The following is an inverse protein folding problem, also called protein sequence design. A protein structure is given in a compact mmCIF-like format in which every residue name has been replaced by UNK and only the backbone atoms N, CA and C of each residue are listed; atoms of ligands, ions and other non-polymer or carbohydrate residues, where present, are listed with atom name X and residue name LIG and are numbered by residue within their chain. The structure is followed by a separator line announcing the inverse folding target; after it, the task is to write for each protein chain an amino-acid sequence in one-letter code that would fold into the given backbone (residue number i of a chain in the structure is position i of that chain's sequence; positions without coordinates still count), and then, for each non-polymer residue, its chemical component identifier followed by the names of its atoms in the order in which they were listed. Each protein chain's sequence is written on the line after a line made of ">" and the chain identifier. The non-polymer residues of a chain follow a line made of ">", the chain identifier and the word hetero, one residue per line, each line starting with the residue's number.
data_IF_755857041354
#
_entry.id   IF_755857041354
#
_cell.length_a   1.000
_cell.length_b   1.000
_cell.length_c   1.000
_cell.angle_alpha   90.00
_cell.angle_beta   90.00
_cell.angle_gamma   90.00
#
_symmetry.space_group_name_H-M   'P 1'
#
loop_
_entity.id
_entity.type
_entity.pdbx_description
1 polymer ?
#
# COMPACT_ATOMS: atom_id res chain seq x y z
N UNK A 1 72.88 27.94 -35.96
CA UNK A 1 71.51 27.78 -34.93
C UNK A 1 70.29 27.63 -35.62
N UNK A 2 69.95 26.41 -35.25
CA UNK A 2 68.51 26.82 -35.69
C UNK A 2 67.22 27.59 -35.23
N UNK A 3 66.58 27.96 -35.81
CA UNK A 3 65.12 28.07 -35.24
C UNK A 3 63.87 27.38 -36.51
N UNK A 4 63.40 26.39 -35.91
CA UNK A 4 62.31 25.94 -37.09
C UNK A 4 61.27 26.66 -36.38
N UNK A 5 60.22 26.74 -37.26
CA UNK A 5 58.62 27.18 -37.05
C UNK A 5 57.99 26.95 -38.15
N UNK A 6 57.28 25.19 -38.00
CA UNK A 6 56.28 24.62 -38.85
C UNK A 6 55.43 24.77 -37.58
N UNK A 7 54.33 25.45 -37.77
CA UNK A 7 52.92 25.14 -37.77
C UNK A 7 52.10 24.02 -38.49
N UNK A 8 51.34 23.38 -38.26
CA UNK A 8 50.06 22.84 -38.93
C UNK A 8 48.63 22.97 -37.29
N UNK A 9 47.51 23.57 -37.97
CA UNK A 9 46.40 23.53 -37.72
C UNK A 9 46.04 22.70 -36.71
N UNK A 10 45.26 22.68 -35.79
CA UNK A 10 44.87 21.91 -34.72
C UNK A 10 42.78 21.95 -35.39
N UNK A 11 42.80 21.15 -36.21
CA UNK A 11 40.88 21.16 -36.34
C UNK A 11 40.77 19.98 -35.29
N UNK A 12 40.37 19.99 -33.60
CA UNK A 12 39.64 19.77 -32.94
C UNK A 12 38.39 19.30 -32.88
N UNK A 13 37.95 18.45 -33.68
CA UNK A 13 36.65 17.69 -34.07
C UNK A 13 36.47 16.61 -32.65
N UNK A 14 35.84 17.20 -31.59
CA UNK A 14 36.08 16.23 -30.60
C UNK A 14 34.44 15.77 -30.95
N UNK A 15 34.56 14.33 -31.29
CA UNK A 15 33.18 13.35 -31.39
C UNK A 15 32.95 13.42 -30.14
N UNK A 16 32.28 13.70 -29.17
CA UNK A 16 31.65 13.30 -27.88
C UNK A 16 31.75 11.50 -28.22
N UNK A 17 31.77 10.44 -27.70
CA UNK A 17 31.80 9.26 -27.83
C UNK A 17 30.37 9.72 -26.43
N UNK A 18 29.27 9.42 -26.89
CA UNK A 18 28.25 9.18 -26.13
C UNK A 18 28.49 7.60 -25.69
N UNK A 19 29.15 7.27 -24.17
CA UNK A 19 28.87 5.64 -24.07
C UNK A 19 27.28 5.49 -24.12
N UNK A 20 26.61 4.88 -24.71
CA UNK A 20 25.68 4.27 -24.76
C UNK A 20 25.72 3.14 -23.46
N UNK A 21 24.36 3.44 -22.23
CA UNK A 21 24.71 2.78 -21.39
C UNK A 21 24.14 1.46 -21.40
N UNK A 22 24.68 0.28 -21.88
CA UNK A 22 24.22 -0.76 -21.83
C UNK A 22 23.76 -1.49 -20.36
N UNK A 23 22.07 -1.24 -20.50
CA UNK A 23 21.67 -1.62 -19.49
C UNK A 23 21.43 -3.41 -19.50
N UNK A 24 21.40 -4.32 -18.49
CA UNK A 24 21.18 -5.46 -18.94
C UNK A 24 19.75 -5.80 -19.09
N UNK A 25 19.47 -6.66 -19.81
CA UNK A 25 18.02 -7.43 -19.59
C UNK A 25 16.96 -7.89 -18.78
N UNK A 26 18.45 -8.43 -18.18
CA UNK A 26 18.02 -9.07 -16.83
C UNK A 26 17.52 -8.54 -15.38
N UNK A 27 17.60 -7.33 -15.83
CA UNK A 27 17.68 -6.17 -13.96
C UNK A 27 15.56 -5.55 -14.43
N UNK A 28 15.91 -5.47 -15.75
CA UNK A 28 14.34 -4.58 -16.03
C UNK A 28 13.34 -5.10 -15.50
N UNK A 29 13.19 -6.33 -15.70
CA UNK A 29 12.02 -6.76 -14.99
C UNK A 29 11.92 -7.29 -13.31
N UNK A 30 13.18 -7.18 -12.65
CA UNK A 30 13.18 -7.02 -11.22
C UNK A 30 12.85 -5.66 -11.09
N UNK A 31 13.75 -4.46 -11.75
CA UNK A 31 13.37 -3.67 -11.48
C UNK A 31 11.82 -2.68 -11.82
N UNK A 32 11.22 -3.23 -12.42
CA UNK A 32 9.83 -3.11 -13.23
C UNK A 32 9.10 -3.71 -11.63
N UNK A 33 9.47 -4.98 -11.45
CA UNK A 33 8.80 -5.72 -10.65
C UNK A 33 8.94 -4.81 -8.86
N UNK A 34 9.79 -4.48 -8.71
CA UNK A 34 10.22 -3.62 -7.44
C UNK A 34 9.30 -2.33 -7.57
N UNK A 35 9.42 -1.52 -8.68
CA UNK A 35 8.95 -0.16 -8.66
C UNK A 35 6.99 -0.11 -9.08
N UNK A 36 6.47 -1.37 -9.29
CA UNK A 36 5.12 -1.54 -9.34
C UNK A 36 4.72 -1.82 -8.07
N UNK A 37 5.76 -2.62 -7.00
CA UNK A 37 5.45 -2.98 -5.44
C UNK A 37 5.72 -1.86 -4.80
N UNK A 38 6.68 -0.59 -5.06
CA UNK A 38 6.59 0.74 -4.53
C UNK A 38 5.29 1.36 -4.77
N UNK A 39 4.84 1.49 -6.07
CA UNK A 39 4.04 2.39 -6.64
C UNK A 39 2.68 1.41 -6.13
N UNK A 40 2.19 -0.13 -6.17
CA UNK A 40 1.50 -0.13 -5.31
C UNK A 40 1.36 -0.31 -3.80
N UNK A 41 2.09 -0.21 -3.04
CA UNK A 41 2.41 0.61 -1.68
C UNK A 41 1.61 2.06 -1.51
N UNK A 42 2.16 2.63 -2.32
CA UNK A 42 1.43 4.20 -2.69
C UNK A 42 -0.37 4.23 -2.10
N UNK A 43 -0.89 3.15 -3.69
CA UNK A 43 -2.14 2.82 -3.59
C UNK A 43 -2.79 2.49 -2.20
N UNK A 44 -2.10 1.65 -1.38
CA UNK A 44 -2.21 1.09 0.00
C UNK A 44 -2.63 2.53 0.73
N UNK A 45 -1.50 3.32 0.86
CA UNK A 45 -1.36 4.10 1.72
C UNK A 45 -2.80 5.00 1.52
N UNK A 46 -3.16 5.51 -0.14
CA UNK A 46 -4.15 6.38 -0.62
C UNK A 46 -5.72 5.58 -0.09
N UNK A 47 -5.61 4.38 -0.25
CA UNK A 47 -7.07 3.70 0.23
C UNK A 47 -7.20 3.86 1.92
N UNK A 48 -5.92 3.12 2.39
CA UNK A 48 -5.87 3.69 3.92
C UNK A 48 -6.45 4.97 4.48
N UNK A 49 -6.21 6.46 4.58
CA UNK A 49 -6.48 7.60 3.99
C UNK A 49 -8.09 7.93 3.87
N UNK A 50 -8.58 7.51 2.36
CA UNK A 50 -9.67 7.50 2.64
C UNK A 50 -10.84 7.00 3.45
N UNK A 51 -10.23 5.42 3.85
CA UNK A 51 -11.03 5.12 5.10
C UNK A 51 -10.55 5.44 6.79
N UNK A 52 -9.67 6.20 6.38
CA UNK A 52 -9.62 6.54 7.94
C UNK A 52 -10.22 8.35 8.17
N UNK A 53 -10.63 9.27 6.83
CA UNK A 53 -11.47 9.77 6.37
C UNK A 53 -12.92 9.71 6.94
N UNK A 54 -13.13 8.50 6.66
CA UNK A 54 -14.60 7.89 6.37
C UNK A 54 -15.13 7.31 7.59
N UNK A 55 -13.73 7.04 8.61
CA UNK A 55 -14.26 6.96 10.31
C UNK A 55 -14.52 4.72 9.85
N UNK A 56 -13.82 4.96 9.10
CA UNK A 56 -14.08 2.91 8.63
C UNK A 56 -12.30 2.34 9.29
N UNK A 57 -12.27 1.94 10.23
CA UNK A 57 -11.70 0.98 11.19
C UNK A 57 -11.10 -0.28 10.21
N UNK A 58 -11.99 -0.96 10.07
CA UNK A 58 -11.15 -2.15 9.80
C UNK A 58 -10.89 -2.30 8.20
N UNK A 59 -11.24 -1.56 7.37
CA UNK A 59 -10.55 -1.14 5.82
C UNK A 59 -9.19 -0.38 6.26
N UNK A 60 -9.26 0.53 7.09
CA UNK A 60 -8.27 1.18 7.38
C UNK A 60 -7.47 0.29 7.74
N UNK A 61 -7.63 -0.35 8.87
CA UNK A 61 -6.27 -1.53 9.39
C UNK A 61 -5.99 -2.68 8.09
N UNK A 62 -6.67 -2.97 6.86
CA UNK A 62 -6.66 -3.92 6.09
C UNK A 62 -5.41 -3.51 5.65
N UNK A 63 -5.75 -2.36 5.15
CA UNK A 63 -4.97 -1.39 3.66
C UNK A 63 -3.72 -0.95 4.51
N UNK A 64 -3.72 -0.45 5.38
CA UNK A 64 -1.88 -0.90 6.19
C UNK A 64 -1.08 -1.76 6.45
N UNK A 65 -2.48 -3.56 7.26
CA UNK A 65 -1.48 -4.52 7.13
C UNK A 65 -0.85 -4.81 5.58
N UNK A 66 -2.04 -4.77 4.19
CA UNK A 66 -1.46 -5.06 3.15
C UNK A 66 0.04 -4.94 2.37
N UNK A 67 0.34 -3.58 3.23
CA UNK A 67 1.82 -2.91 2.94
C UNK A 67 2.84 -4.05 3.44
N UNK A 68 2.87 -4.86 4.41
CA UNK A 68 3.58 -5.52 5.19
C UNK A 68 3.48 -7.15 4.37
N UNK A 69 2.43 -6.99 4.45
CA UNK A 69 2.02 -8.39 3.79
C UNK A 69 2.17 -8.75 2.42
N UNK A 70 1.98 -7.85 1.28
CA UNK A 70 1.34 -8.36 0.45
C UNK A 70 2.43 -7.23 -0.40
N UNK A 71 2.99 -6.27 -0.41
CA UNK A 71 3.77 -5.41 -1.19
C UNK A 71 5.32 -5.31 -0.57
N UNK A 72 5.94 -5.30 0.72
CA UNK A 72 7.22 -6.23 1.45
C UNK A 72 7.88 -7.07 0.52
N UNK A 73 7.32 -8.11 0.64
CA UNK A 73 7.82 -9.30 0.49
C UNK A 73 8.23 -9.17 -1.31
N UNK A 74 7.58 -8.00 -2.07
CA UNK A 74 7.74 -7.96 -3.61
C UNK A 74 8.94 -7.51 -3.46
N UNK A 75 9.91 -6.39 -2.26
CA UNK A 75 10.47 -5.80 -2.51
C UNK A 75 11.77 -6.29 -1.69
N UNK A 76 11.46 -7.13 -0.90
CA UNK A 76 12.39 -7.80 0.53
C UNK A 76 13.94 -8.06 -0.22
N UNK A 77 13.55 -9.20 -1.40
CA UNK A 77 15.14 -9.63 -1.69
C UNK A 77 15.80 -8.87 -2.44
N UNK A 78 15.56 -7.43 -3.47
CA UNK A 78 16.42 -6.64 -3.95
C UNK A 78 16.75 -5.97 -2.60
N UNK A 79 16.08 -5.14 -1.74
CA UNK A 79 16.72 -5.02 -0.80
C UNK A 79 17.72 -5.35 0.84
N UNK A 80 18.27 -6.88 0.17
CA UNK A 80 19.05 -7.47 1.06
C UNK A 80 20.49 -7.03 1.04
N UNK A 81 20.74 -6.54 0.30
CA UNK A 81 22.17 -5.40 -0.15
C UNK A 81 21.99 -4.47 0.36
N UNK A 82 21.45 -3.81 1.27
CA UNK A 82 21.25 -2.89 2.09
C UNK A 82 20.71 -3.50 3.45
N UNK A 83 20.66 -4.23 4.51
CA UNK A 83 20.05 -4.89 5.62
C UNK A 83 19.66 -3.50 6.63
N UNK A 84 20.27 -2.19 6.75
CA UNK A 84 20.00 -1.11 7.29
C UNK A 84 18.95 -0.57 6.97
N UNK A 85 19.10 -0.45 5.71
CA UNK A 85 17.67 0.22 4.90
C UNK A 85 16.63 -0.11 4.88
N UNK A 86 16.88 -2.07 4.68
CA UNK A 86 15.50 -2.79 5.02
C UNK A 86 14.84 -2.81 6.35
N UNK A 87 15.85 -2.63 7.59
CA UNK A 87 14.90 -2.71 8.42
C UNK A 87 14.14 -1.55 9.06
N UNK A 88 14.69 -0.34 8.39
CA UNK A 88 14.55 1.33 8.36
C UNK A 88 13.12 0.80 7.62
N UNK A 89 13.16 0.25 6.60
CA UNK A 89 11.66 0.22 5.50
C UNK A 89 10.60 -0.37 6.38
N UNK A 90 11.05 -1.76 7.00
CA UNK A 90 9.76 -2.25 7.64
C UNK A 90 9.15 -1.48 8.79
N UNK A 91 10.47 -1.39 9.24
CA UNK A 91 10.06 -0.52 10.81
C UNK A 91 8.94 0.66 10.16
N UNK A 92 9.20 1.54 9.22
CA UNK A 92 8.03 2.81 9.04
C UNK A 92 7.29 2.14 8.34
N UNK A 93 6.99 0.85 7.87
CA UNK A 93 5.69 0.26 7.30
C UNK A 93 4.92 -0.32 8.37
N UNK A 94 5.85 -0.99 9.71
CA UNK A 94 5.26 -1.20 10.67
C UNK A 94 4.37 -0.32 11.45
N UNK A 95 5.01 1.18 11.53
CA UNK A 95 4.80 2.19 12.16
C UNK A 95 3.03 2.78 11.69
N UNK A 96 3.26 2.68 10.62
CA UNK A 96 1.86 3.13 10.07
C UNK A 96 0.61 2.20 10.36
N UNK A 97 0.78 0.56 10.72
CA UNK A 97 -0.22 -0.17 11.15
C UNK A 97 -0.73 0.32 12.56
N UNK A 98 0.07 0.76 13.67
CA UNK A 98 -0.21 1.45 14.89
C UNK A 98 -0.52 3.19 15.33
N UNK A 99 0.07 3.96 13.97
CA UNK A 99 0.26 5.36 14.11
C UNK A 99 -0.85 5.43 13.04
N UNK A 100 -1.45 5.48 12.02
CA UNK A 100 -2.45 5.34 11.06
C UNK A 100 -4.00 4.70 11.54
N UNK A 101 -4.55 4.71 12.23
CA UNK A 101 -6.05 4.15 12.37
C UNK A 101 -6.60 5.51 13.23
N UNK A 102 -7.99 4.60 13.15
CA UNK A 102 -9.02 5.79 13.55
C UNK A 102 -9.20 6.49 15.08
N UNK A 103 -8.26 5.94 15.83
CA UNK A 103 -8.28 6.58 17.05
C UNK A 103 -7.23 7.26 17.09
N UNK A 104 -6.12 7.87 16.59
CA UNK A 104 -4.95 8.12 16.51
C UNK A 104 -5.53 9.79 15.84
N UNK A 105 -4.23 11.04 16.19
CA UNK A 105 -4.42 12.24 15.93
C UNK A 105 -4.57 12.13 14.12
N UNK A 106 -5.12 12.98 13.47
CA UNK A 106 -5.31 12.91 11.90
C UNK A 106 -4.16 13.93 11.52
N UNK A 107 -3.20 14.30 12.28
CA UNK A 107 -1.59 14.86 11.45
C UNK A 107 -0.71 13.74 12.01
N UNK A 108 -0.88 12.64 13.25
CA UNK A 108 0.20 11.87 13.69
C UNK A 108 -0.20 10.80 12.34
N UNK A 109 -1.32 10.64 12.18
CA UNK A 109 -1.69 9.28 10.92
C UNK A 109 -1.09 9.62 9.99
N UNK A 110 -1.37 11.21 9.34
CA UNK A 110 -1.21 11.79 7.83
C UNK A 110 0.71 11.74 7.95
N UNK A 111 1.53 11.97 8.89
CA UNK A 111 2.39 11.47 8.89
C UNK A 111 3.42 10.84 8.84
N UNK A 112 2.85 9.41 9.92
CA UNK A 112 3.43 8.43 9.62
C UNK A 112 2.89 7.89 8.19
N UNK A 113 1.98 7.93 7.32
CA UNK A 113 1.87 7.33 5.84
C UNK A 113 2.93 8.31 4.95
N UNK A 114 2.56 9.88 5.30
CA UNK A 114 3.97 10.56 4.96
C UNK A 114 5.50 9.88 4.72
N UNK A 115 6.09 9.47 5.93
CA UNK A 115 6.68 8.87 6.16
C UNK A 115 7.28 7.53 5.76
N UNK A 116 6.26 6.88 5.03
CA UNK A 116 5.95 5.42 4.76
C UNK A 116 5.98 5.76 3.06
N UNK A 117 5.28 6.98 2.46
CA UNK A 117 5.33 6.81 1.45
C UNK A 117 7.17 7.52 0.87
N UNK A 118 7.59 8.90 1.68
CA UNK A 118 9.20 8.96 1.69
C UNK A 118 9.97 7.70 1.49
N UNK A 119 10.17 6.85 2.22
CA UNK A 119 11.09 5.55 2.65
C UNK A 119 10.99 4.75 1.49
N UNK A 120 9.22 4.43 0.69
CA UNK A 120 9.00 3.73 -0.62
C UNK A 120 9.88 4.61 -1.59
N UNK A 121 9.94 5.56 -1.76
CA UNK A 121 10.35 6.49 -2.73
C UNK A 121 12.28 6.67 -2.39
N UNK A 122 12.84 6.34 -1.71
CA UNK A 122 14.09 5.84 -1.07
C UNK A 122 14.69 4.85 -1.64
N UNK A 123 13.66 4.03 -1.30
CA UNK A 123 13.83 2.35 -1.80
C UNK A 123 13.99 2.25 -3.50
N UNK A 124 13.13 2.78 -4.16
CA UNK A 124 12.81 2.82 -5.73
C UNK A 124 14.43 3.30 -6.08
N UNK A 125 14.67 4.54 -5.06
CA UNK A 125 15.71 5.65 -5.99
C UNK A 125 17.07 4.37 -5.63
N UNK A 126 17.28 3.63 -4.41
CA UNK A 126 18.25 3.09 -4.25
C UNK A 126 18.29 1.78 -4.99
N UNK A 127 17.00 0.76 -5.50
CA UNK A 127 17.44 -0.21 -6.12
C UNK A 127 16.82 0.07 -7.56
N UNK A 128 16.20 1.06 -8.11
CA UNK A 128 15.78 1.20 -9.61
C UNK A 128 16.65 2.22 -10.21
N UNK A 129 16.84 3.27 -8.87
CA UNK A 129 17.80 4.46 -9.66
C UNK A 129 17.26 5.50 -10.16
N UNK A 130 17.54 6.94 -10.26
CA UNK A 130 17.09 8.46 -10.86
C UNK A 130 16.79 8.29 -12.28
N UNK A 131 17.96 7.53 -13.37
CA UNK A 131 17.60 7.32 -14.82
C UNK A 131 16.46 6.50 -15.16
N UNK A 132 16.52 5.43 -14.81
CA UNK A 132 15.44 4.45 -15.20
C UNK A 132 14.14 4.88 -14.61
N UNK A 133 13.74 5.53 -13.27
CA UNK A 133 12.41 5.69 -12.69
C UNK A 133 11.98 6.95 -13.57
N UNK A 134 13.07 7.45 -14.06
CA UNK A 134 12.10 8.88 -14.73
C UNK A 134 12.30 8.35 -16.77
N UNK A 135 12.49 7.06 -16.68
CA UNK A 135 12.49 7.11 -18.22
C UNK A 135 11.10 6.60 -18.56
N UNK A 136 10.85 7.57 -19.47
CA UNK A 136 9.39 7.00 -20.26
C UNK A 136 8.79 5.39 -20.27
N UNK A 137 9.32 4.86 -20.86
CA UNK A 137 8.99 3.73 -21.13
C UNK A 137 8.83 2.47 -19.91
N UNK A 138 10.17 2.57 -19.30
CA UNK A 138 9.80 2.06 -17.92
C UNK A 138 9.02 2.74 -16.64
N UNK A 139 8.11 3.94 -17.21
CA UNK A 139 7.00 4.48 -16.30
C UNK A 139 5.73 3.88 -16.67
N UNK A 140 5.61 3.73 -18.10
CA UNK A 140 4.51 3.58 -19.00
C UNK A 140 4.47 1.97 -18.72
N UNK A 141 5.86 1.18 -18.35
CA UNK A 141 5.58 0.00 -17.68
C UNK A 141 5.10 -0.55 -16.32
N UNK A 142 5.45 0.16 -15.45
CA UNK A 142 4.73 0.58 -14.25
C UNK A 142 3.27 0.57 -14.17
N UNK A 143 2.62 1.96 -15.28
CA UNK A 143 1.49 1.99 -14.85
C UNK A 143 0.67 0.81 -15.59
N UNK A 144 1.19 -0.25 -16.32
CA UNK A 144 0.79 -1.47 -16.78
C UNK A 144 0.58 -2.41 -15.83
N UNK A 145 1.59 -2.63 -15.29
CA UNK A 145 1.84 -3.33 -14.16
C UNK A 145 0.84 -3.08 -13.34
N UNK A 146 0.66 -1.94 -12.70
CA UNK A 146 -1.11 -1.09 -11.82
C UNK A 146 -2.22 -1.56 -12.49
N UNK A 147 -2.32 -1.28 -13.52
CA UNK A 147 -3.60 -1.78 -14.60
C UNK A 147 -4.01 -3.05 -14.26
N UNK A 148 -3.00 -4.25 -14.75
CA UNK A 148 -2.84 -5.54 -14.43
C UNK A 148 -3.49 -6.06 -12.89
N UNK A 149 -2.53 -5.41 -12.33
CA UNK A 149 -3.02 -5.26 -10.45
C UNK A 149 -4.71 -5.21 -10.24
N UNK A 150 -4.72 -4.34 -10.88
CA UNK A 150 -5.94 -3.38 -10.85
C UNK A 150 -7.17 -4.19 -11.45
N UNK A 151 -7.07 -4.74 -12.48
CA UNK A 151 -7.84 -5.48 -12.94
C UNK A 151 -8.42 -6.62 -11.91
N UNK A 152 -7.10 -7.37 -11.70
CA UNK A 152 -7.56 -8.72 -10.90
C UNK A 152 -8.33 -8.21 -9.87
N UNK A 153 -7.88 -7.32 -8.95
CA UNK A 153 -8.73 -6.96 -8.05
C UNK A 153 -9.97 -6.35 -8.06
N UNK A 154 -10.03 -5.63 -9.30
CA UNK A 154 -11.73 -5.64 -9.77
C UNK A 154 -12.70 -6.73 -9.83
N UNK A 155 -12.20 -7.98 -10.56
CA UNK A 155 -12.90 -9.03 -10.95
C UNK A 155 -12.88 -9.53 -9.33
N UNK A 156 -12.22 -9.43 -8.22
CA UNK A 156 -12.52 -9.85 -7.02
C UNK A 156 -13.57 -8.88 -6.66
N UNK A 157 -13.37 -8.04 -6.71
CA UNK A 157 -14.41 -7.17 -5.45
C UNK A 157 -15.52 -6.81 -5.98
N UNK A 158 -16.04 -7.55 -7.01
CA UNK A 158 -17.19 -6.91 -7.94
C UNK A 158 -17.70 -8.25 -8.75
N UNK A 159 -18.71 -8.88 -8.45
CA UNK A 159 -19.53 -9.89 -9.23
C UNK A 159 -21.27 -9.31 -9.03
N UNK A 160 -21.36 -9.80 -10.16
CA UNK A 160 -22.76 -9.58 -10.65
C UNK A 160 -23.37 -7.61 -10.52
N UNK A 161 -22.88 -7.20 -10.26
CA UNK A 161 -22.79 -5.45 -10.39
C UNK A 161 -22.81 -5.40 -8.95
N UNK A 162 -22.53 -6.18 -8.14
CA UNK A 162 -22.29 -5.76 -6.58
C UNK A 162 -20.91 -6.14 -5.94
N UNK A 163 -20.35 -5.20 -4.63
CA UNK A 163 -19.45 -5.17 -4.55
C UNK A 163 -19.38 -6.07 -3.25
N UNK A 164 -18.74 -7.16 -3.52
CA UNK A 164 -18.57 -7.87 -2.44
C UNK A 164 -16.99 -8.61 -2.04
N UNK A 165 -16.41 -7.91 -2.22
CA UNK A 165 -15.05 -7.78 -1.50
C UNK A 165 -14.74 -6.31 -1.59
N UNK A 166 -14.63 -5.37 -0.60
CA UNK A 166 -14.94 -4.20 -0.95
C UNK A 166 -13.19 -3.46 -0.35
N UNK A 167 -12.57 -4.61 -0.26
CA UNK A 167 -10.97 -4.07 0.49
C UNK A 167 -10.36 -4.05 -0.98
N UNK A 168 -10.45 -5.11 -1.75
CA UNK A 168 -10.15 -6.21 -2.99
C UNK A 168 -10.66 -4.50 -4.07
N UNK A 169 -11.84 -4.22 -4.38
CA UNK A 169 -12.44 -2.96 -4.90
C UNK A 169 -11.83 -1.35 -4.34
N UNK A 170 -11.39 -1.36 -3.39
CA UNK A 170 -10.76 -0.26 -3.26
C UNK A 170 -9.21 -0.24 -3.38
N UNK A 171 -8.35 -1.35 -3.23
CA UNK A 171 -7.48 -1.15 -3.74
C UNK A 171 -7.21 -1.02 -5.30
N UNK A 172 -7.94 -1.56 -6.56
CA UNK A 172 -8.53 -1.90 -7.61
C UNK A 172 -8.47 -0.22 -7.91
N UNK A 173 -9.21 0.82 -7.04
CA UNK A 173 -9.43 1.68 -7.71
C UNK A 173 -8.42 3.01 -6.99
N UNK A 174 -7.55 2.77 -6.06
CA UNK A 174 -6.58 2.79 -5.67
C UNK A 174 -5.40 3.09 -6.55
N UNK A 175 -5.25 1.60 -7.31
CA UNK A 175 -4.19 1.49 -8.28
C UNK A 175 -4.18 2.35 -9.72
N UNK A 176 -5.84 2.39 -10.38
CA UNK A 176 -5.88 3.03 -11.56
C UNK A 176 -5.65 4.40 -10.83
N UNK A 177 -5.99 5.43 -10.06
CA UNK A 177 -5.89 6.39 -9.23
C UNK A 177 -3.95 6.85 -9.12
N UNK A 178 -3.65 5.67 -8.56
CA UNK A 178 -2.16 5.97 -8.63
C UNK A 178 -1.38 5.69 -10.41
N UNK A 179 -1.97 5.12 -10.97
CA UNK A 179 -1.97 4.86 -12.25
C UNK A 179 -1.85 5.96 -13.17
N UNK A 180 -3.12 7.10 -13.05
CA UNK A 180 -3.54 8.19 -13.30
C UNK A 180 -2.74 9.62 -12.91
N UNK A 181 -2.48 9.47 -11.65
CA UNK A 181 -1.21 10.66 -11.01
C UNK A 181 0.28 10.34 -11.79
N UNK A 182 0.65 8.94 -11.99
CA UNK A 182 2.10 9.18 -12.54
C UNK A 182 1.58 9.55 -13.99
N UNK A 183 0.83 8.95 -15.00
CA UNK A 183 0.32 9.52 -16.54
C UNK A 183 0.06 10.89 -16.29
N UNK A 184 -0.33 11.79 -15.30
CA UNK A 184 -0.14 13.12 -15.53
C UNK A 184 0.77 13.54 -15.27
N UNK A 185 2.23 13.01 -15.06
CA UNK A 185 3.35 13.71 -15.79
C UNK A 185 3.75 13.63 -17.28
N UNK A 186 2.98 12.87 -18.01
CA UNK A 186 3.04 12.78 -19.52
C UNK A 186 3.23 13.66 -20.52
N UNK A 187 3.30 14.98 -19.99
CA UNK A 187 2.51 16.45 -20.61
C UNK A 187 3.27 16.50 -22.08
N UNK A 188 3.18 15.68 -23.38
CA UNK A 188 3.99 15.93 -24.15
C UNK A 188 4.78 14.58 -24.95
N UNK A 189 4.95 13.63 -24.15
CA UNK A 189 5.42 12.43 -24.10
C UNK A 189 4.91 11.41 -24.67
N UNK A 190 3.28 11.43 -24.99
CA UNK A 190 2.41 10.86 -25.80
C UNK A 190 2.18 11.62 -27.17
N UNK A 191 1.66 10.76 -28.21
CA UNK A 191 1.07 11.05 -29.26
C UNK A 191 -0.20 11.31 -29.16
N UNK A 192 -0.27 13.11 -29.35
CA UNK A 192 -1.50 14.30 -28.91
C UNK A 192 -3.17 13.02 -29.11
N UNK A 193 -3.06 12.08 -30.33
CA UNK A 193 -4.21 11.30 -30.36
C UNK A 193 -4.40 10.24 -29.20
N UNK A 194 -3.12 9.36 -29.01
CA UNK A 194 -3.25 8.44 -27.77
C UNK A 194 -3.79 9.36 -26.53
N UNK A 195 -3.01 10.35 -26.38
CA UNK A 195 -3.49 11.40 -24.78
C UNK A 195 -4.65 11.50 -24.90
N UNK A 196 -5.48 11.83 -25.84
CA UNK A 196 -6.77 12.25 -25.46
C UNK A 196 -7.58 10.44 -25.46
N UNK A 197 -7.21 9.90 -25.84
CA UNK A 197 -7.90 8.00 -26.13
C UNK A 197 -7.55 7.95 -24.69
N UNK A 198 -6.32 7.78 -23.86
CA UNK A 198 -6.19 7.51 -22.32
C UNK A 198 -6.81 8.25 -21.49
N UNK A 199 -7.06 9.45 -21.83
CA UNK A 199 -7.79 10.49 -20.23
C UNK A 199 -9.12 10.26 -21.06
N UNK A 200 -9.88 9.97 -22.34
CA UNK A 200 -11.31 9.14 -22.77
C UNK A 200 -11.45 7.38 -21.48
N UNK A 201 -10.23 6.72 -21.67
CA UNK A 201 -10.53 5.84 -20.62
C UNK A 201 -10.49 5.99 -19.29
N UNK A 202 -9.24 6.61 -18.86
CA UNK A 202 -9.60 6.78 -17.97
C UNK A 202 -10.83 7.40 -17.26
N UNK A 203 -11.36 8.16 -17.51
CA UNK A 203 -12.98 8.88 -17.67
C UNK A 203 -13.81 7.97 -17.77
N UNK A 204 -13.76 7.24 -18.27
CA UNK A 204 -14.66 5.87 -18.43
C UNK A 204 -14.30 4.63 -17.65
N UNK A 205 -12.96 4.72 -17.30
CA UNK A 205 -13.06 3.56 -15.95
C UNK A 205 -13.24 4.06 -14.80
N UNK A 206 -13.16 5.48 -14.46
CA UNK A 206 -14.03 6.10 -13.22
C UNK A 206 -15.90 5.97 -12.96
N UNK A 207 -16.44 6.21 -14.51
CA UNK A 207 -17.65 6.05 -14.18
C UNK A 207 -17.89 4.85 -14.09
N UNK A 208 -17.14 3.78 -14.64
CA UNK A 208 -17.67 2.49 -13.85
C UNK A 208 -17.36 1.39 -12.72
N UNK A 209 -16.48 2.49 -12.19
CA UNK A 209 -16.47 2.19 -10.80
C UNK A 209 -17.56 2.96 -9.75
N UNK A 210 -17.37 4.05 -10.25
CA UNK A 210 -18.90 4.98 -9.63
C UNK A 210 -19.97 3.89 -9.63
N UNK A 211 -20.44 3.66 -11.05
CA UNK A 211 -21.28 2.84 -10.93
C UNK A 211 -21.31 1.19 -10.39
N UNK A 212 -20.00 0.58 -10.01
CA UNK A 212 -20.00 -0.87 -9.72
C UNK A 212 -20.22 -1.41 -10.98
N UNK A 213 -19.69 -1.51 -12.12
CA UNK A 213 -20.37 -2.04 -13.54
C UNK A 213 -19.72 -3.71 -13.66
N UNK A 214 -20.69 -4.24 -14.28
CA UNK A 214 -20.28 -5.33 -14.23
C UNK A 214 -18.45 -5.70 -14.83
N UNK A 215 -17.67 -6.91 -14.02
CA UNK A 215 -16.25 -6.61 -14.42
C UNK A 215 -16.05 -6.84 -15.86
N UNK A 216 -16.90 -7.76 -16.33
CA UNK A 216 -16.82 -8.10 -18.13
C UNK A 216 -16.43 -6.82 -19.30
N UNK A 217 -17.34 -5.64 -18.62
CA UNK A 217 -17.02 -4.21 -19.16
C UNK A 217 -15.93 -3.66 -18.53
N UNK A 218 -15.29 -3.42 -17.17
CA UNK A 218 -14.74 -2.68 -16.89
C UNK A 218 -13.07 -3.25 -17.02
N UNK A 219 -12.89 -5.04 -16.91
CA UNK A 219 -11.68 -5.27 -17.73
C UNK A 219 -11.65 -5.01 -19.02
N UNK A 220 -12.50 -5.09 -20.21
CA UNK A 220 -12.26 -4.43 -21.18
C UNK A 220 -11.51 -3.28 -21.74
N UNK A 221 -12.34 -2.04 -20.42
CA UNK A 221 -11.54 -0.75 -20.56
C UNK A 221 -10.61 -0.68 -20.01
N UNK A 222 -9.76 -1.51 -19.30
CA UNK A 222 -8.60 -1.60 -18.16
C UNK A 222 -7.92 -2.10 -19.48
N UNK A 223 -7.98 -2.84 -20.56
CA UNK A 223 -7.12 -4.08 -21.66
C UNK A 223 -7.22 -2.85 -22.27
N UNK A 224 -8.26 -1.70 -22.94
CA UNK A 224 -8.11 -1.10 -23.83
C UNK A 224 -7.25 0.01 -23.69
N UNK A 225 -7.15 0.26 -22.29
CA UNK A 225 -6.14 1.31 -22.01
C UNK A 225 -4.76 0.69 -21.70
N UNK A 226 -4.52 -0.23 -21.29
CA UNK A 226 -3.32 -1.07 -21.05
C UNK A 226 -2.37 -1.05 -22.58
N UNK A 227 -3.44 -1.53 -23.81
CA UNK A 227 -3.48 -1.88 -25.14
C UNK A 227 -2.48 -0.24 -25.42
N UNK A 228 -3.05 1.04 -25.43
CA UNK A 228 -2.79 2.18 -25.58
C UNK A 228 -1.50 2.29 -24.83
N UNK A 229 -1.32 2.17 -23.64
CA UNK A 229 0.27 2.49 -22.92
C UNK A 229 1.18 1.78 -23.70
N UNK A 230 1.00 0.18 -23.51
CA UNK A 230 1.86 -0.55 -24.33
C UNK A 230 2.56 0.08 -25.73
N UNK A 231 1.28 0.52 -26.22
CA UNK A 231 1.58 0.72 -27.79
C UNK A 231 2.62 1.87 -28.03
N UNK A 232 3.14 2.74 -26.57
CA UNK A 232 3.49 3.78 -27.01
C UNK A 232 5.37 3.64 -26.02
N UNK A 233 5.38 2.38 -25.86
CA UNK A 233 6.80 1.73 -25.13
C UNK A 233 7.61 1.52 -26.18
N UNK A 234 8.85 2.25 -26.64
CA UNK A 234 9.34 1.99 -27.57
C UNK A 234 10.51 0.50 -27.23
N UNK A 235 10.87 0.62 -26.12
CA UNK A 235 11.73 -0.24 -25.83
C UNK A 235 10.72 -1.62 -25.31
N UNK A 236 10.24 -2.38 -26.47
CA UNK A 236 9.81 -3.57 -25.38
C UNK A 236 10.83 -4.01 -24.36
N UNK A 237 9.97 -4.39 -23.62
CA UNK A 237 10.60 -6.16 -22.50
C UNK A 237 10.42 -7.05 -23.32
N UNK A 238 11.67 -7.88 -23.84
CA UNK A 238 11.71 -9.04 -24.64
C UNK A 238 10.55 -10.08 -24.25
N UNK A 239 9.52 -10.29 -24.45
CA UNK A 239 8.27 -11.06 -24.79
C UNK A 239 8.14 -10.92 -23.07
N UNK A 240 7.26 -9.93 -22.79
CA UNK A 240 6.22 -9.46 -21.80
C UNK A 240 6.20 -11.32 -21.34
N UNK A 241 6.48 -11.30 -19.86
CA UNK A 241 5.99 -11.86 -18.78
C UNK A 241 5.28 -13.00 -19.57
N UNK A 242 5.79 -14.57 -19.90
CA UNK A 242 4.80 -15.48 -20.54
C UNK A 242 4.04 -15.60 -18.72
N UNK A 243 2.78 -15.88 -18.84
CA UNK A 243 2.12 -15.99 -17.58
C UNK A 243 2.88 -16.07 -16.37
N UNK A 244 3.86 -17.51 -16.51
CA UNK A 244 4.69 -18.18 -15.90
C UNK A 244 5.62 -17.39 -15.34
N UNK A 245 5.78 -16.12 -15.28
CA UNK A 245 7.16 -15.21 -14.61
C UNK A 245 5.85 -14.57 -13.18
N UNK A 246 4.98 -14.33 -13.49
CA UNK A 246 3.93 -14.15 -12.15
C UNK A 246 3.80 -15.37 -11.40
N UNK A 247 3.56 -16.70 -12.34
CA UNK A 247 2.97 -17.67 -11.62
C UNK A 247 4.39 -18.52 -10.95
N UNK A 248 5.36 -18.36 -11.57
CA UNK A 248 6.61 -19.17 -10.83
C UNK A 248 7.57 -18.38 -10.13
N UNK A 249 7.68 -17.09 -10.06
CA UNK A 249 8.08 -16.38 -8.60
C UNK A 249 7.17 -15.67 -7.65
N UNK A 250 5.99 -15.80 -8.09
CA UNK A 250 4.55 -15.60 -7.12
C UNK A 250 4.79 -17.23 -6.20
N UNK A 251 4.52 -18.03 -7.17
CA UNK A 251 5.03 -19.42 -6.34
C UNK A 251 5.96 -20.09 -5.82
N UNK A 252 7.15 -19.51 -5.73
CA UNK A 252 8.58 -19.91 -5.14
C UNK A 252 8.28 -18.70 -3.58
N UNK A 253 7.33 -18.23 -3.40
CA UNK A 253 7.35 -17.33 -2.37
C UNK A 253 5.69 -18.14 -1.80
N UNK A 254 5.30 -18.67 -0.81
CA UNK A 254 4.61 -19.44 -0.62
C UNK A 254 2.99 -18.45 -0.30
N UNK A 255 3.46 -17.21 -0.79
CA UNK A 255 2.37 -16.38 -0.47
C UNK A 255 1.56 -15.30 -1.41
N UNK A 256 0.46 -15.99 -2.13
CA UNK A 256 -0.78 -15.08 -2.42
C UNK A 256 -1.57 -15.60 -3.24
N UNK A 257 -3.00 -15.19 -2.83
CA UNK A 257 -4.21 -14.92 -4.26
C UNK A 257 -4.75 -16.75 -3.99
N UNK A 258 -6.25 -16.39 -2.93
CA UNK A 258 -7.29 -16.99 -3.27
C UNK A 258 -7.89 -16.73 -2.21
N UNK A 259 -9.20 -15.74 -3.01
CA UNK A 259 -10.07 -15.62 -2.32
C UNK A 259 -11.15 -16.01 -2.28
N UNK A 260 -12.25 -16.13 -1.07
CA UNK A 260 -13.87 -15.63 -1.39
C UNK A 260 -14.88 -16.29 -0.65
N UNK A 261 -15.01 -15.32 0.20
CA UNK A 261 -16.75 -14.77 0.81
C UNK A 261 -15.96 -15.52 2.44
N UNK A 262 -16.19 -14.22 3.02
CA UNK A 262 -16.47 -14.03 4.46
C UNK A 262 -18.23 -14.17 4.27
N UNK A 263 -18.79 -15.03 4.76
CA UNK A 263 -20.43 -14.87 5.12
C UNK A 263 -20.33 -15.03 5.72
N UNK A 264 -21.58 -14.28 6.81
CA UNK A 264 -21.92 -13.62 8.07
C UNK A 264 -22.14 -14.35 9.08
N UNK A 265 -22.05 -14.14 10.36
CA UNK A 265 -22.48 -14.92 11.44
C UNK A 265 -21.04 -14.54 12.69
N UNK A 266 -22.54 -13.56 13.38
CA UNK A 266 -22.44 -13.20 14.94
C UNK A 266 -20.74 -12.24 15.60
N UNK A 267 -21.18 -10.65 15.11
CA UNK A 267 -21.33 -9.88 16.34
C UNK A 267 -22.38 -9.77 17.00
N UNK A 268 -22.87 -10.41 17.80
CA UNK A 268 -23.71 -10.35 18.90
C UNK A 268 -23.46 -10.45 20.23
N UNK A 269 -23.27 -9.74 21.31
CA UNK A 269 -22.92 -10.11 22.69
C UNK A 269 -21.43 -9.75 22.87
N UNK A 270 -20.99 -8.61 23.68
CA UNK A 270 -21.29 -7.97 24.76
C UNK A 270 -21.20 -6.80 25.11
N UNK A 271 -22.25 -5.94 24.97
CA UNK A 271 -22.31 -4.44 25.83
C UNK A 271 -23.85 -4.36 25.65
N UNK A 272 -24.41 -5.24 26.66
CA UNK A 272 -25.85 -4.59 27.49
C UNK A 272 -25.32 -4.40 28.87
N UNK A 273 -25.10 -3.34 29.21
CA UNK A 273 -25.46 -3.13 30.45
C UNK A 273 -26.69 -2.50 30.64
N UNK A 274 -27.65 -2.65 31.27
CA UNK A 274 -28.75 -2.44 31.99
C UNK A 274 -30.22 -0.85 31.25
N UNK A 275 -31.08 -1.27 31.12
CA UNK A 275 -32.61 -0.81 31.63
C UNK A 275 -32.92 -0.27 29.98
N UNK A 276 -33.48 -0.69 29.52
CA UNK A 276 -35.38 -0.84 29.98
C UNK A 276 -36.66 0.83 29.49
N UNK A 277 -37.37 0.93 29.29
CA UNK A 277 -38.51 1.52 29.43
C UNK A 277 -38.05 2.78 28.26
N UNK A 278 -39.07 2.78 27.02
CA UNK A 278 -40.49 2.89 26.98
C UNK A 278 -40.81 4.24 26.94
N UNK A 279 -41.78 4.95 25.99
CA UNK A 279 -42.82 4.67 24.86
C UNK A 279 -42.62 5.68 23.69
N UNK A 280 -43.79 5.52 22.77
CA UNK A 280 -44.39 6.13 22.31
C UNK A 280 -43.66 7.14 21.13
N UNK A 281 -44.08 7.00 19.68
CA UNK A 281 -44.90 7.26 18.95
C UNK A 281 -45.19 9.04 18.90
N UNK A 282 -45.24 9.06 17.74
CA UNK A 282 -45.88 9.81 16.56
C UNK A 282 -45.70 11.55 16.61
N UNK A 283 -45.78 11.75 14.99
CA UNK A 283 -46.73 13.16 14.34
C UNK A 283 -46.24 14.36 15.11
N UNK A 284 -45.40 15.29 13.64
CA UNK A 284 -46.19 16.37 13.02
C UNK A 284 -45.76 17.45 13.03
N UNK A 285 -45.39 18.04 11.86
CA UNK A 285 -45.42 19.53 11.10
C UNK A 285 -45.12 20.82 11.45
N UNK A 286 -44.55 21.30 11.01
CA UNK A 286 -45.09 22.90 10.95
C UNK A 286 -44.80 23.78 12.17
N UNK A 287 -43.82 24.68 12.06
CA UNK A 287 -43.78 26.50 12.16
C UNK A 287 -43.62 27.40 12.71
N UNK A 288 -43.02 28.19 11.93
CA UNK A 288 -42.50 29.29 12.10
C UNK A 288 -42.96 29.87 13.17
N UNK A 289 -42.14 31.48 13.60
CA UNK A 289 -42.75 32.16 14.28
C UNK A 289 -42.37 32.87 15.30
N UNK A 290 -42.11 33.38 16.32
CA UNK A 290 -41.06 34.80 16.15
C UNK A 290 -40.54 35.59 17.08
N UNK A 291 -39.85 36.69 16.15
CA UNK A 291 -39.30 37.90 17.24
C UNK A 291 -38.81 37.79 18.73
N UNK A 292 -38.02 39.11 18.46
CA UNK A 292 -37.90 40.57 19.60
C UNK A 292 -37.65 40.30 20.88
N UNK A 293 -36.25 40.15 21.42
CA UNK A 293 -35.12 41.75 21.38
C UNK A 293 -35.46 42.22 23.09
N UNK A 294 -34.72 42.87 23.45
CA UNK A 294 -34.29 43.75 24.49
C UNK A 294 -33.39 43.38 25.66
N UNK A 295 -32.06 43.68 26.29
CA UNK A 295 -31.47 45.24 25.72
C UNK A 295 -30.80 45.87 26.92
N UNK A 296 -29.57 46.19 26.77
CA UNK A 296 -28.83 47.16 27.61
C UNK A 296 -28.03 46.94 28.91
N UNK A 297 -26.48 46.72 28.93
CA UNK A 297 -25.86 47.88 29.42
C UNK A 297 -25.82 48.55 31.04
N UNK A 298 -25.04 47.94 31.37
CA UNK A 298 -23.76 49.37 31.96
C UNK A 298 -22.77 48.98 32.89
N UNK A 299 -21.56 49.68 32.65
CA UNK A 299 -20.22 49.58 33.00
C UNK A 299 -19.74 49.81 34.54
N UNK A 300 -18.66 50.04 34.83
CA UNK A 300 -17.70 50.78 35.68
C UNK A 300 -17.71 50.56 37.43
N UNK A 301 -16.37 50.76 38.02
CA UNK A 301 -15.72 50.92 37.91
C UNK A 301 -14.61 50.39 38.95
N UNK A 302 -13.15 49.92 39.13
CA UNK A 302 -12.55 50.99 40.26
C UNK A 302 -10.70 50.03 40.08
N UNK A 303 -9.62 50.99 39.27
CA UNK A 303 -8.51 50.51 40.28
C UNK A 303 -7.33 50.30 39.60
N UNK A 304 -6.49 51.30 38.93
CA UNK A 304 -5.22 51.46 38.85
C UNK A 304 -4.18 50.59 38.50
N UNK A 305 -3.18 50.87 37.57
CA UNK A 305 -1.87 51.50 37.35
C UNK A 305 -0.63 50.89 38.32
N UNK A 306 0.45 50.98 37.69
CA UNK A 306 1.68 50.63 37.26
C UNK A 306 3.20 50.10 37.72
N UNK A 307 4.13 49.69 36.90
CA UNK A 307 5.10 50.27 36.68
C UNK A 307 6.33 48.67 37.54
N UNK A 308 7.11 47.74 36.73
CA UNK A 308 8.21 47.76 37.11
C UNK A 308 9.33 47.04 36.04
N UNK A 309 9.98 47.71 35.30
CA UNK A 309 11.27 46.90 34.70
C UNK A 309 12.41 46.93 35.59
N UNK A 310 14.11 46.22 35.11
CA UNK A 310 14.92 45.45 35.40
C UNK A 310 15.15 44.50 36.18
N UNK A 311 16.21 43.62 35.58
CA UNK A 311 16.76 43.76 34.08
C UNK A 311 17.85 42.51 34.36
N UNK A 312 18.27 41.74 32.82
CA UNK A 312 19.96 41.74 32.30
C UNK A 312 20.79 40.62 33.32
N UNK A 313 21.74 40.29 32.49
CA UNK A 313 22.80 39.83 32.10
C UNK A 313 22.62 38.12 32.91
N UNK A 314 23.00 36.95 32.63
CA UNK A 314 24.44 36.99 31.42
C UNK A 314 25.03 35.50 30.52
N UNK A 315 25.50 35.55 29.43
CA UNK A 315 25.69 34.90 28.55
C UNK A 315 26.96 33.54 29.72
N UNK A 316 27.04 31.86 29.39
CA UNK A 316 28.70 31.73 29.05
C UNK A 316 28.52 30.21 27.91
N UNK A 317 29.26 30.52 27.28
CA UNK A 317 29.90 29.85 26.10
C UNK A 317 30.99 28.49 26.29
N UNK A 318 31.00 27.52 25.99
CA UNK A 318 32.39 26.67 25.39
C UNK A 318 32.74 25.52 27.10
N UNK A 319 32.81 24.13 26.70
CA UNK A 319 33.56 23.16 27.26
C UNK A 319 33.87 22.51 25.31
N UNK A 320 34.72 22.53 24.95
CA UNK A 320 34.94 21.21 24.22
C UNK A 320 35.87 20.43 24.72
N UNK A 321 35.46 18.98 24.48
CA UNK A 321 36.19 17.87 24.97
C UNK A 321 36.57 16.48 24.60
N UNK A 322 37.12 16.71 23.50
CA UNK A 322 37.87 15.45 23.11
C UNK A 322 37.88 14.05 23.54
N UNK A 323 37.63 12.87 22.74
CA UNK A 323 38.65 11.22 23.28
C UNK A 323 38.09 11.05 24.59
N UNK A 324 37.34 9.50 24.36
CA UNK A 324 38.20 8.50 24.51
C UNK A 324 37.79 7.29 23.74
N UNK A 325 38.37 6.75 23.14
CA UNK A 325 38.12 5.35 22.56
C UNK A 325 38.51 4.58 23.68
N UNK A 326 37.96 3.61 24.16
CA UNK A 326 38.88 2.10 24.47
C UNK A 326 37.55 1.17 24.04
N UNK A 327 38.35 0.63 23.18
CA UNK A 327 38.02 -1.10 22.89
C UNK A 327 38.03 -2.05 24.21
N UNK A 328 37.30 -3.37 23.72
CA UNK A 328 37.33 -4.55 24.68
C UNK A 328 36.43 -4.46 25.90
N UNK A 329 35.44 -5.49 25.92
CA UNK A 329 34.88 -6.43 26.02
C UNK A 329 34.65 -7.73 25.06
N UNK A 330 35.43 -7.86 24.18
CA UNK A 330 34.70 -9.59 23.58
C UNK A 330 35.04 -10.08 24.85
N UNK A 331 34.03 -11.08 24.86
CA UNK A 331 34.22 -12.35 25.44
C UNK A 331 32.91 -13.48 25.47
N UNK A 332 32.73 -13.77 24.46
CA UNK A 332 31.25 -15.21 24.26
C UNK A 332 30.36 -15.54 24.89
N UNK A 333 29.64 -15.84 24.57
CA UNK A 333 28.22 -16.21 24.98
C UNK A 333 27.29 -15.63 25.02
N UNK A 334 26.61 -15.16 24.40
CA UNK A 334 25.70 -16.22 23.43
C UNK A 334 25.13 -15.63 21.73
N UNK A 335 26.08 -15.92 20.68
CA UNK A 335 24.62 -16.15 19.73
C UNK A 335 23.59 -16.80 19.68
N UNK A 336 22.63 -16.76 19.83
CA UNK A 336 21.32 -17.66 20.09
C UNK A 336 20.61 -16.39 18.46
N UNK A 337 20.93 -17.04 17.51
CA UNK A 337 20.14 -16.63 15.93
C UNK A 337 19.06 -17.51 16.13
N UNK A 338 18.19 -17.25 17.06
CA UNK A 338 16.87 -18.32 17.06
C UNK A 338 15.63 -17.22 18.32
N UNK A 339 15.75 -15.90 18.65
CA UNK A 339 14.71 -15.36 19.54
C UNK A 339 14.17 -14.23 18.91
N UNK A 340 14.42 -13.97 17.58
CA UNK A 340 13.14 -13.07 17.34
C UNK A 340 12.52 -13.30 15.46
N UNK A 341 13.32 -14.67 14.68
CA UNK A 341 12.58 -15.15 14.19
C UNK A 341 11.80 -16.11 14.24
N UNK A 342 11.61 -16.66 14.99
CA UNK A 342 10.64 -18.12 15.27
C UNK A 342 9.10 -17.63 16.05
N UNK A 343 9.54 -16.75 17.09
CA UNK A 343 8.09 -16.47 17.95
C UNK A 343 7.03 -15.93 17.76
N UNK A 344 6.82 -15.13 16.55
CA UNK A 344 5.93 -14.55 15.60
C UNK A 344 5.46 -15.55 14.39
N UNK A 345 6.25 -16.60 14.15
CA UNK A 345 6.09 -17.87 13.12
C UNK A 345 5.67 -18.87 13.67
N UNK A 346 6.51 -19.47 15.05
CA UNK A 346 5.88 -21.08 15.73
C UNK A 346 4.60 -21.18 15.69
N UNK A 347 3.87 -20.64 14.97
CA UNK A 347 2.30 -21.07 15.77
C UNK A 347 0.58 -21.16 14.48
N UNK A 348 1.30 -19.98 13.40
CA UNK A 348 0.36 -19.30 12.36
C UNK A 348 -0.37 -20.58 11.40
N UNK A 349 -0.97 -21.62 11.55
CA UNK A 349 -1.59 -22.59 11.28
C UNK A 349 -1.99 -22.07 9.79
N UNK A 350 -1.43 -21.99 8.60
CA UNK A 350 -2.75 -20.92 7.66
C UNK A 350 -4.08 -21.74 7.13
N UNK A 351 -4.96 -20.31 7.09
CA UNK A 351 -6.35 -20.97 6.52
C UNK A 351 -6.32 -22.06 5.58
N UNK A 352 -7.83 -22.92 5.70
CA UNK A 352 -7.79 -24.36 4.99
C UNK A 352 -7.32 -24.21 3.51
N UNK A 353 -8.33 -23.38 3.36
CA UNK A 353 -7.99 -22.61 1.72
C UNK A 353 -6.64 -22.57 1.56
N UNK A 354 -5.58 -21.72 2.40
CA UNK A 354 -4.61 -21.69 1.81
C UNK A 354 -4.09 -22.47 1.83
N UNK A 355 -3.87 -23.55 2.75
CA UNK A 355 -2.83 -24.38 2.45
C UNK A 355 -3.50 -25.73 1.14
N UNK A 356 -4.53 -25.74 0.83
CA UNK A 356 -4.91 -26.39 -0.48
C UNK A 356 -4.32 -25.31 -1.52
N UNK A 357 -4.58 -24.04 -1.81
CA UNK A 357 -3.39 -23.47 -2.62
C UNK A 357 -1.92 -23.36 -2.55
N UNK A 358 -1.33 -23.87 -1.47
CA UNK A 358 0.26 -23.93 -0.73
C UNK A 358 0.18 -25.47 -1.47
N UNK A 359 -0.76 -26.35 -2.18
CA UNK A 359 -0.37 -27.89 -2.25
C UNK A 359 -0.51 -28.66 -1.31
N UNK A 360 -1.34 -28.32 -0.07
CA UNK A 360 -1.41 -29.53 1.07
C UNK A 360 -2.66 -30.35 0.43
N UNK A 361 -2.46 -31.67 0.02
CA UNK A 361 -3.68 -32.08 0.03
C UNK A 361 -4.67 -31.98 1.21
N UNK A 362 -5.93 -31.96 1.01
CA UNK A 362 -7.66 -32.02 1.58
C UNK A 362 -7.53 -32.72 2.96
N UNK A 363 -6.81 -34.15 2.93
CA UNK A 363 -6.69 -34.71 4.34
C UNK A 363 -5.54 -34.27 5.00
N UNK A 364 -4.41 -33.77 4.79
CA UNK A 364 -3.60 -33.13 5.39
C UNK A 364 -3.82 -31.47 6.07
N UNK A 365 -4.88 -31.27 5.45
CA UNK A 365 -4.64 -30.05 6.10
C UNK A 365 -4.97 -29.56 8.07
N UNK A 366 -4.15 -28.83 8.31
CA UNK A 366 -4.24 -28.73 9.72
C UNK A 366 -4.71 -27.81 10.58
N UNK A 367 -5.39 -27.68 11.59
CA UNK A 367 -5.75 -26.44 11.90
C UNK A 367 -5.87 -26.48 13.25
N UNK A 368 -5.69 -24.83 13.65
CA UNK A 368 -5.10 -23.94 14.81
C UNK A 368 -5.52 -25.13 16.16
N UNK A 369 -5.08 -25.36 17.53
CA UNK A 369 -5.90 -26.29 18.36
C UNK A 369 -7.19 -25.44 19.23
N UNK A 370 -8.49 -26.22 18.80
CA UNK A 370 -9.40 -25.88 19.38
C UNK A 370 -10.39 -26.01 18.58
N UNK A 371 -10.04 -26.16 17.30
CA UNK A 371 -11.00 -26.25 15.81
C UNK A 371 -10.79 -28.00 15.23
N UNK A 372 -11.12 -28.33 14.78
CA UNK A 372 -11.63 -29.47 13.54
C UNK A 372 -11.82 -28.92 12.05
N UNK A 373 -11.11 -29.88 10.93
CA UNK A 373 -11.31 -29.55 9.76
C UNK A 373 -12.49 -30.29 9.46
N UNK A 374 -13.34 -29.43 8.68
CA UNK A 374 -14.73 -30.05 8.17
C UNK A 374 -15.07 -29.32 6.82
N UNK A 375 -15.29 -30.03 5.76
CA UNK A 375 -16.08 -30.14 4.81
C UNK A 375 -17.22 -29.37 4.47
N UNK A 376 -17.87 -28.33 3.67
CA UNK A 376 -19.25 -28.04 3.64
C UNK A 376 -19.59 -28.88 2.35
N UNK A 377 -20.52 -28.87 2.29
CA UNK A 377 -21.62 -29.38 0.90
C UNK A 377 -21.28 -28.83 -0.35
N UNK A 378 -20.38 -27.71 -0.24
CA UNK A 378 -19.68 -27.65 -2.14
C UNK A 378 -18.13 -27.92 -2.01
N UNK A 379 -17.60 -28.77 -1.24
CA UNK A 379 -16.57 -29.37 -0.78
C UNK A 379 -15.62 -28.38 -0.28
N UNK A 380 -15.90 -26.97 -0.07
CA UNK A 380 -14.51 -26.00 0.63
C UNK A 380 -14.53 -26.76 2.14
N UNK A 381 -12.83 -26.97 2.40
CA UNK A 381 -12.33 -27.04 3.73
C UNK A 381 -12.89 -26.19 4.63
N UNK A 382 -12.63 -25.77 6.20
CA UNK A 382 -13.20 -25.18 7.30
C UNK A 382 -12.51 -25.76 8.38
N UNK A 383 -12.01 -24.64 9.71
CA UNK A 383 -11.45 -25.05 10.88
C UNK A 383 -12.64 -24.55 11.41
N UNK A 384 -13.51 -25.82 12.12
CA UNK A 384 -14.88 -25.16 12.88
C UNK A 384 -14.12 -25.58 14.24
N UNK A 385 -14.62 -24.44 15.36
CA UNK A 385 -14.24 -24.88 16.79
C UNK A 385 -15.35 -26.21 16.80
N UNK A 386 -14.31 -26.71 17.93
CA UNK A 386 -15.26 -28.30 18.10
C UNK A 386 -16.57 -28.01 18.40
N UNK A 387 -16.99 -27.02 19.73
CA UNK A 387 -18.40 -26.95 20.32
C UNK A 387 -19.83 -26.70 19.57
N UNK A 388 -19.14 -26.37 17.43
CA UNK A 388 -20.10 -25.54 16.81
C UNK A 388 -20.01 -27.29 15.72
N UNK A 389 -18.99 -27.94 15.76
CA UNK A 389 -19.04 -29.36 14.80
C UNK A 389 -20.29 -29.86 14.47
N UNK A 390 -20.62 -30.29 15.97
CA UNK A 390 -21.93 -31.29 15.71
C UNK A 390 -23.33 -30.82 15.02
N UNK A 391 -22.95 -29.15 15.28
CA UNK A 391 -24.49 -28.59 14.19
C UNK A 391 -24.10 -28.40 12.63
N UNK A 392 -23.19 -28.29 12.58
CA UNK A 392 -22.68 -28.38 11.13
C UNK A 392 -23.14 -29.55 10.51
N UNK A 393 -22.30 -30.35 11.12
CA UNK A 393 -22.61 -31.89 10.46
C UNK A 393 -24.10 -32.52 10.32
N UNK A 394 -24.77 -31.80 10.97
CA UNK A 394 -26.37 -31.90 11.28
C UNK A 394 -26.88 -31.05 9.72
N UNK A 395 -26.44 -29.87 9.66
CA UNK A 395 -26.27 -28.97 8.62
C UNK A 395 -25.98 -29.69 7.00
N UNK A 396 -25.19 -30.69 6.65
CA UNK A 396 -24.49 -31.40 5.65
C UNK A 396 -23.40 -31.27 5.71
N UNK A 397 -22.46 -31.00 6.53
CA UNK A 397 -21.20 -30.57 6.31
C UNK A 397 -20.46 -32.00 6.91
N UNK A 398 -19.28 -32.25 6.36
CA UNK A 398 -18.69 -33.64 6.54
C UNK A 398 -17.24 -33.30 7.09
N UNK A 399 -17.06 -34.41 8.02
CA UNK A 399 -15.82 -34.42 8.59
C UNK A 399 -14.47 -35.07 7.84
#
# INVERSE_FOLDING_TARGET
>A
MALAAVLPLLLAGGMASSSAVTWDESTWDEDLYFAAAVDGSMAHLRALDLNLQDRNGPLAEAHALHLMLLEYPKMEWQLQADPDFDERLVQTLQDVQVRATIKADPEDAQASMDDAAAILEEARMLVVGDELSRDKDFKLSVIVELLKMAKFFYDVGVSDGEVVALAEFQQSSALVWRSDQILSGFSGDLHSGDLVRVNGLLEEIDRSFSARSNPDFVLLQMDALIKVLESNVDRMPGEMMDDKMMDEKMMDDGHMAGDEHMDDGHMEDEMMGDNMMDDDKMMGDNMMDGDEMMGDNMMDDDKMMDDRMMGDKMMDDRMMGDKMMDDRMMGDKMMDDRMMGDKMMDGMVLPPLKQIMAGVEPAEIECMDGFELLFGPSGRPACIMEDTVSRLVQAGWTS
#
